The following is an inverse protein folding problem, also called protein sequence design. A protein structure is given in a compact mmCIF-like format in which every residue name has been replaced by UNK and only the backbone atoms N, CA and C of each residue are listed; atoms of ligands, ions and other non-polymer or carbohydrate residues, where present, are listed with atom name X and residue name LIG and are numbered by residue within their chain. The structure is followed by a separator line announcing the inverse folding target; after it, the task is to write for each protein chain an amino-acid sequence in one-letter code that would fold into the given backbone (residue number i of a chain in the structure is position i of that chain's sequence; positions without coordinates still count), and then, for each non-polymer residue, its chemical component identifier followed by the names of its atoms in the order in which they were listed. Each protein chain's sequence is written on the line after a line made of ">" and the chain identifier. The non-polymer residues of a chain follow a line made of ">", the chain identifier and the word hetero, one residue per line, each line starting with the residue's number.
data_IF_304357253137
#
_entry.id   IF_304357253137
#
_cell.length_a   1.000
_cell.length_b   1.000
_cell.length_c   1.000
_cell.angle_alpha   90.00
_cell.angle_beta   90.00
_cell.angle_gamma   90.00
#
_symmetry.space_group_name_H-M   'P 1'
#
loop_
_entity.id
_entity.type
_entity.pdbx_description
1 polymer ?
#
# COMPACT_ATOMS: atom_id res chain seq x y z
N UNK A 1 56.18 -68.78 37.10
CA UNK A 1 56.64 -68.67 35.67
C UNK A 1 54.94 -68.01 35.05
N UNK A 2 55.14 -66.59 35.10
CA UNK A 2 53.55 -65.66 34.98
C UNK A 2 53.44 -65.21 33.21
N UNK A 3 52.28 -65.57 32.24
CA UNK A 3 52.51 -65.82 31.37
C UNK A 3 51.67 -64.29 30.88
N UNK A 4 52.72 -63.31 30.37
CA UNK A 4 52.53 -61.96 30.45
C UNK A 4 51.29 -61.87 29.05
N UNK A 5 49.92 -61.28 28.97
CA UNK A 5 48.65 -61.35 28.09
C UNK A 5 49.18 -60.48 27.25
N UNK A 6 49.27 -60.26 26.04
CA UNK A 6 49.21 -60.08 24.55
C UNK A 6 48.36 -58.65 24.37
N UNK A 7 48.31 -57.10 24.12
CA UNK A 7 47.60 -56.37 23.94
C UNK A 7 46.61 -56.86 22.87
N UNK A 8 45.38 -56.62 22.61
CA UNK A 8 44.52 -56.59 21.48
C UNK A 8 44.61 -55.45 20.94
N UNK A 9 45.04 -55.37 19.74
CA UNK A 9 45.40 -54.28 18.89
C UNK A 9 43.54 -53.87 18.63
N UNK A 10 43.32 -52.55 18.37
CA UNK A 10 42.25 -52.12 17.59
C UNK A 10 41.82 -52.21 16.46
N UNK A 11 40.23 -52.68 16.31
CA UNK A 11 40.01 -53.07 15.07
C UNK A 11 39.90 -51.32 14.62
N UNK A 12 40.24 -51.41 13.19
CA UNK A 12 40.30 -50.19 12.01
C UNK A 12 38.73 -50.57 11.73
N UNK A 13 37.49 -49.52 12.44
CA UNK A 13 36.42 -49.55 12.01
C UNK A 13 36.68 -49.10 10.30
N UNK A 14 36.09 -49.82 9.21
CA UNK A 14 36.05 -49.29 8.60
C UNK A 14 35.34 -48.49 7.70
N UNK A 15 34.97 -47.00 7.70
CA UNK A 15 34.19 -46.04 7.44
C UNK A 15 33.28 -46.56 6.04
N UNK A 16 32.68 -46.80 6.16
CA UNK A 16 31.28 -47.14 5.08
C UNK A 16 31.23 -45.61 3.94
N UNK A 17 32.20 -46.02 3.13
CA UNK A 17 32.13 -44.76 2.56
C UNK A 17 30.23 -44.46 1.41
N UNK A 18 29.68 -44.96 1.01
CA UNK A 18 28.67 -45.17 1.05
C UNK A 18 27.57 -44.29 1.88
N UNK A 19 27.46 -44.55 3.03
CA UNK A 19 26.98 -44.15 4.33
C UNK A 19 27.41 -42.22 4.66
N UNK A 20 28.59 -42.21 4.53
CA UNK A 20 29.23 -40.80 4.68
C UNK A 20 29.11 -39.91 3.24
N UNK A 21 29.10 -40.77 2.28
CA UNK A 21 28.29 -39.69 0.52
C UNK A 21 26.68 -39.59 1.12
N UNK A 22 25.95 -40.35 1.74
CA UNK A 22 24.75 -39.73 1.87
C UNK A 22 24.39 -39.11 2.97
N UNK A 23 25.23 -39.03 3.99
CA UNK A 23 25.41 -37.92 5.17
C UNK A 23 25.62 -36.78 4.22
N UNK A 24 26.76 -36.69 3.41
CA UNK A 24 27.44 -35.35 3.03
C UNK A 24 26.12 -34.56 2.39
N UNK A 25 25.44 -35.88 1.37
CA UNK A 25 24.27 -35.10 0.78
C UNK A 25 23.02 -34.64 0.96
N UNK A 26 22.77 -35.50 2.26
CA UNK A 26 21.80 -34.61 2.84
C UNK A 26 22.29 -33.58 3.71
N UNK A 27 23.22 -33.45 4.17
CA UNK A 27 23.51 -32.18 4.92
C UNK A 27 23.39 -31.06 3.69
N UNK A 28 24.30 -31.37 2.63
CA UNK A 28 24.06 -30.20 1.15
C UNK A 28 22.55 -30.18 1.10
N UNK A 29 21.52 -30.75 1.09
CA UNK A 29 20.10 -30.69 1.02
C UNK A 29 19.67 -29.35 2.30
N UNK A 30 20.05 -29.98 3.18
CA UNK A 30 19.53 -29.06 3.98
C UNK A 30 20.22 -27.62 4.38
N UNK A 31 21.82 -27.47 3.67
CA UNK A 31 21.56 -26.29 3.63
C UNK A 31 21.28 -25.61 2.51
N UNK A 32 20.84 -26.24 1.19
CA UNK A 32 20.63 -25.81 0.47
C UNK A 32 18.88 -25.20 0.89
N UNK A 33 18.51 -26.05 1.17
CA UNK A 33 17.09 -25.70 1.55
C UNK A 33 16.93 -24.17 2.93
N UNK A 34 17.99 -24.51 3.88
CA UNK A 34 17.89 -23.26 4.73
C UNK A 34 18.43 -22.18 4.21
N UNK A 35 19.44 -22.03 3.14
CA UNK A 35 19.15 -20.56 2.03
C UNK A 35 18.18 -20.09 1.66
N UNK A 36 17.26 -21.05 1.31
CA UNK A 36 16.21 -20.79 0.40
C UNK A 36 15.20 -20.40 1.26
N UNK A 37 15.20 -20.84 2.25
CA UNK A 37 14.44 -20.32 2.88
C UNK A 37 14.65 -18.34 3.96
N UNK A 38 15.88 -18.80 4.09
CA UNK A 38 16.32 -17.06 4.52
C UNK A 38 16.47 -16.30 3.31
N UNK A 39 16.47 -16.87 2.13
CA UNK A 39 16.39 -15.84 0.86
C UNK A 39 14.77 -15.19 0.64
N UNK A 40 13.92 -16.49 1.24
CA UNK A 40 12.62 -16.16 0.77
C UNK A 40 11.92 -14.99 2.02
N UNK A 41 12.75 -15.27 3.37
CA UNK A 41 12.35 -14.12 4.36
C UNK A 41 13.04 -13.06 4.61
N UNK A 42 14.16 -12.99 3.46
CA UNK A 42 14.51 -12.15 3.67
C UNK A 42 13.88 -10.86 2.30
N UNK A 43 13.62 -11.14 0.57
CA UNK A 43 12.62 -11.15 -0.01
C UNK A 43 11.17 -10.40 0.59
N UNK A 44 10.75 -11.59 1.41
CA UNK A 44 9.36 -11.16 2.13
C UNK A 44 9.33 -9.55 2.79
N UNK A 45 10.71 -9.67 3.86
CA UNK A 45 11.22 -8.49 4.53
C UNK A 45 11.03 -7.55 3.72
N UNK A 46 11.97 -7.54 2.48
CA UNK A 46 12.33 -6.68 1.68
C UNK A 46 11.02 -5.70 0.98
N UNK A 47 10.13 -6.69 0.50
CA UNK A 47 9.01 -6.51 -0.05
C UNK A 47 8.01 -5.60 0.87
N UNK A 48 7.51 -5.82 2.41
CA UNK A 48 7.00 -5.33 3.53
C UNK A 48 7.74 -3.84 3.94
N UNK A 49 8.72 -3.76 3.74
CA UNK A 49 10.11 -2.80 4.67
C UNK A 49 10.63 -1.47 3.60
N UNK A 50 10.24 -2.00 2.42
CA UNK A 50 10.63 -1.08 1.44
C UNK A 50 9.21 -0.65 0.75
N UNK A 51 8.89 0.60 0.95
CA UNK A 51 8.19 1.42 0.64
C UNK A 51 8.39 1.68 -0.79
N UNK A 52 7.42 1.32 -2.09
CA UNK A 52 7.44 0.96 -3.39
C UNK A 52 7.73 3.15 -3.56
N UNK A 53 8.84 3.23 -3.69
CA UNK A 53 9.26 4.83 -3.82
C UNK A 53 8.97 5.12 -5.57
N UNK A 54 7.50 4.96 -5.48
CA UNK A 54 6.88 5.25 -6.58
C UNK A 54 7.39 6.66 -6.86
N UNK A 55 8.10 6.16 -8.15
CA UNK A 55 9.04 7.17 -9.15
C UNK A 55 7.56 8.46 -9.54
N UNK A 56 7.51 9.47 -8.50
CA UNK A 56 6.79 10.94 -9.27
C UNK A 56 7.44 10.64 -10.39
N UNK A 57 6.77 10.73 -11.60
CA UNK A 57 6.90 11.49 -12.67
C UNK A 57 6.56 12.87 -12.55
N UNK A 58 7.37 13.66 -12.61
CA UNK A 58 7.24 15.19 -12.45
C UNK A 58 6.28 15.56 -13.57
N UNK A 59 5.00 14.91 -13.59
CA UNK A 59 3.76 16.04 -13.59
C UNK A 59 3.82 17.18 -13.59
N UNK A 60 3.78 18.06 -14.71
CA UNK A 60 4.23 19.67 -13.96
C UNK A 60 2.65 20.24 -13.30
N UNK A 61 3.08 20.31 -12.12
CA UNK A 61 1.87 20.12 -11.23
C UNK A 61 1.49 21.55 -11.14
N UNK A 62 1.66 22.48 -11.96
CA UNK A 62 1.34 23.79 -11.34
C UNK A 62 0.36 23.84 -12.09
N UNK A 63 -0.32 23.43 -13.45
CA UNK A 63 -1.39 23.56 -14.11
C UNK A 63 -2.47 22.23 -13.64
N UNK A 64 -4.14 22.67 -12.91
CA UNK A 64 -5.12 21.54 -13.47
C UNK A 64 -5.18 21.04 -14.82
N UNK A 65 -5.45 19.68 -14.92
CA UNK A 65 -6.17 18.84 -16.05
C UNK A 65 -7.50 19.59 -16.35
N UNK A 66 -7.76 19.39 -17.98
CA UNK A 66 -8.43 20.07 -18.83
C UNK A 66 -10.16 19.43 -18.15
N UNK A 67 -9.94 18.30 -17.95
CA UNK A 67 -10.85 17.00 -16.91
C UNK A 67 -10.42 16.72 -16.05
N UNK A 68 -10.89 17.08 -14.58
CA UNK A 68 -10.04 16.20 -13.41
C UNK A 68 -11.36 15.19 -13.19
N UNK A 69 -10.38 14.56 -12.86
CA UNK A 69 -11.60 12.85 -12.65
C UNK A 69 -11.47 12.48 -10.79
N UNK A 70 -13.17 12.23 -10.65
CA UNK A 70 -12.81 12.19 -9.33
C UNK A 70 -13.58 10.96 -8.28
N UNK A 71 -13.10 10.42 -7.42
CA UNK A 71 -13.98 9.78 -7.17
C UNK A 71 -13.90 10.45 -5.05
N UNK A 72 -15.54 10.32 -5.12
CA UNK A 72 -16.38 10.34 -4.11
C UNK A 72 -16.45 9.25 -3.05
N UNK A 73 -15.82 9.06 -1.74
CA UNK A 73 -16.15 8.36 -1.00
C UNK A 73 -16.55 8.94 0.49
N UNK A 74 -17.91 8.30 0.79
CA UNK A 74 -18.40 8.28 2.05
C UNK A 74 -17.79 7.81 3.43
N UNK A 75 -17.06 9.00 4.37
CA UNK A 75 -16.68 8.67 5.33
C UNK A 75 -17.36 9.05 6.64
N UNK A 76 -18.30 10.00 6.30
CA UNK A 76 -19.25 10.54 7.49
C UNK A 76 -20.47 9.45 7.58
N UNK A 77 -20.46 8.26 7.20
CA UNK A 77 -21.81 7.51 7.55
C UNK A 77 -23.14 7.98 7.32
N UNK A 78 -23.58 9.14 6.91
CA UNK A 78 -24.76 9.41 6.31
C UNK A 78 -25.29 9.00 5.10
N UNK A 79 -26.20 8.57 5.02
CA UNK A 79 -26.82 8.14 3.43
C UNK A 79 -26.86 9.25 2.75
N UNK A 80 -26.76 9.14 1.09
CA UNK A 80 -26.85 9.98 0.49
C UNK A 80 -26.07 11.24 -0.13
N UNK A 81 -25.34 11.52 0.79
CA UNK A 81 -23.94 12.55 0.75
C UNK A 81 -23.57 12.69 0.37
N UNK A 82 -22.54 11.47 -0.12
CA UNK A 82 -22.19 10.87 -1.41
C UNK A 82 -22.60 11.41 -2.87
N UNK A 83 -24.07 11.02 -2.91
CA UNK A 83 -24.48 11.27 -4.64
C UNK A 83 -24.83 12.70 -4.17
N UNK A 84 -24.79 13.57 -3.08
CA UNK A 84 -25.31 15.05 -3.09
C UNK A 84 -23.71 16.25 -3.64
N UNK A 85 -22.84 15.19 -3.62
CA UNK A 85 -21.45 15.77 -3.38
C UNK A 85 -20.82 15.08 -4.44
N UNK A 86 -21.46 14.21 -5.49
CA UNK A 86 -21.07 13.81 -6.88
C UNK A 86 -22.04 14.89 -8.12
N UNK A 87 -23.29 15.19 -7.25
CA UNK A 87 -24.07 15.79 -7.99
C UNK A 87 -23.68 17.56 -7.99
N UNK A 88 -22.81 18.09 -7.18
CA UNK A 88 -22.70 19.20 -6.99
C UNK A 88 -21.24 19.16 -8.02
N UNK A 89 -20.15 18.25 -7.74
CA UNK A 89 -19.52 18.40 -8.51
C UNK A 89 -19.24 18.01 -9.84
N UNK A 90 -20.16 17.77 -10.28
CA UNK A 90 -20.23 17.11 -11.63
C UNK A 90 -21.02 18.40 -12.17
N UNK A 91 -21.90 19.30 -11.60
CA UNK A 91 -21.93 20.67 -11.74
C UNK A 91 -21.09 21.66 -12.06
N UNK A 92 -20.14 21.39 -11.03
CA UNK A 92 -19.01 22.16 -10.90
C UNK A 92 -18.01 21.95 -11.48
N UNK A 93 -18.54 20.92 -13.08
CA UNK A 93 -17.28 20.92 -14.01
C UNK A 93 -16.43 19.31 -14.29
N UNK A 94 -16.50 19.20 -12.86
CA UNK A 94 -15.88 17.56 -12.94
C UNK A 94 -16.47 16.20 -13.06
N UNK A 95 -15.47 14.98 -13.48
CA UNK A 95 -15.88 14.08 -14.02
C UNK A 95 -16.04 13.05 -12.66
N UNK A 96 -17.27 13.20 -12.07
CA UNK A 96 -17.09 11.79 -11.15
C UNK A 96 -17.71 10.34 -11.28
N UNK A 97 -16.33 10.02 -11.42
CA UNK A 97 -16.51 8.57 -11.64
C UNK A 97 -16.84 7.00 -10.98
N UNK A 98 -16.32 7.53 -9.82
CA UNK A 98 -17.21 6.75 -8.52
C UNK A 98 -17.72 7.76 -7.75
N UNK A 99 -18.66 6.98 -6.82
CA UNK A 99 -18.96 6.77 -5.05
C UNK A 99 -19.52 5.96 -4.77
N UNK A 100 -19.18 5.69 -3.44
CA UNK A 100 -18.49 4.54 -2.80
C UNK A 100 -18.56 5.15 -1.38
N UNK A 101 -18.69 3.77 -0.44
CA UNK A 101 -18.62 4.02 0.88
C UNK A 101 -16.93 4.02 1.25
N UNK A 102 -16.50 4.99 2.43
CA UNK A 102 -14.64 4.46 2.67
C UNK A 102 -15.02 3.44 3.47
N UNK A 103 -13.61 3.31 3.83
CA UNK A 103 -13.62 1.64 4.99
C UNK A 103 -14.35 2.03 6.11
N UNK A 104 -14.02 3.36 7.05
CA UNK A 104 -14.21 4.26 8.27
C UNK A 104 -15.55 5.44 8.28
N UNK A 105 -16.68 5.19 8.69
CA UNK A 105 -17.79 6.31 8.73
C UNK A 105 -17.12 7.53 9.86
N UNK A 106 -16.15 7.45 10.60
CA UNK A 106 -15.77 8.13 11.10
C UNK A 106 -14.82 9.18 11.44
N UNK A 107 -14.78 9.67 9.71
CA UNK A 107 -13.67 10.75 9.11
C UNK A 107 -14.19 12.10 9.89
N UNK A 108 -13.37 12.53 10.64
CA UNK A 108 -13.95 13.64 11.44
C UNK A 108 -14.13 15.11 10.43
N UNK A 109 -13.21 14.90 9.50
CA UNK A 109 -13.15 15.90 7.97
C UNK A 109 -12.71 15.61 7.15
N UNK A 110 -13.64 16.17 5.71
CA UNK A 110 -12.94 16.09 4.55
C UNK A 110 -11.83 16.18 4.37
N UNK A 111 -11.71 15.17 3.36
CA UNK A 111 -10.23 15.02 2.92
C UNK A 111 -9.95 15.16 1.29
N UNK A 112 -9.03 16.16 0.45
CA UNK A 112 -8.86 16.42 -1.16
C UNK A 112 -7.81 15.47 -1.10
N UNK A 113 -7.58 14.62 -1.64
CA UNK A 113 -6.57 13.61 -1.83
C UNK A 113 -6.04 13.57 -3.41
N UNK A 114 -4.61 14.21 -3.56
CA UNK A 114 -4.26 13.67 -5.00
C UNK A 114 -3.58 12.43 -5.45
N UNK A 115 -4.06 11.69 -6.54
CA UNK A 115 -3.59 10.10 -6.94
C UNK A 115 -2.51 10.54 -7.80
N UNK A 116 -2.50 11.20 -8.60
CA UNK A 116 -1.49 11.03 -9.70
C UNK A 116 0.00 11.58 -9.88
N UNK A 117 -0.06 12.46 -8.76
CA UNK A 117 0.79 14.04 -8.74
C UNK A 117 0.59 14.73 -8.89
N UNK A 118 -0.54 15.46 -9.52
CA UNK A 118 -1.20 16.79 -9.96
C UNK A 118 -1.51 17.64 -8.85
N UNK A 119 -0.96 18.38 -7.80
CA UNK A 119 -1.48 19.00 -6.65
C UNK A 119 -2.36 19.65 -7.00
N UNK A 120 -2.42 20.64 -7.94
CA UNK A 120 -3.33 21.17 -8.86
C UNK A 120 -4.30 20.76 -8.97
N UNK A 121 -4.53 19.49 -9.29
CA UNK A 121 -5.89 18.67 -9.51
C UNK A 121 -6.89 19.25 -8.26
N UNK A 122 -6.23 18.59 -7.20
CA UNK A 122 -6.64 18.55 -5.51
C UNK A 122 -7.10 19.61 -5.20
N UNK A 123 -5.85 20.52 -5.59
CA UNK A 123 -6.52 22.29 -4.85
C UNK A 123 -7.57 22.53 -5.65
N UNK A 124 -7.77 22.32 -6.95
CA UNK A 124 -9.05 23.00 -7.59
C UNK A 124 -10.54 22.04 -7.09
N UNK A 125 -10.55 20.63 -6.80
CA UNK A 125 -11.50 20.38 -5.88
C UNK A 125 -11.62 20.69 -4.62
N UNK A 126 -10.82 21.00 -4.28
CA UNK A 126 -10.66 21.32 -2.54
C UNK A 126 -11.49 22.82 -2.80
N UNK A 127 -10.99 23.51 -3.75
CA UNK A 127 -11.78 24.89 -3.57
C UNK A 127 -13.08 24.96 -3.54
N UNK A 128 -13.55 24.40 -4.99
CA UNK A 128 -14.69 23.74 -5.40
C UNK A 128 -16.08 23.48 -4.12
N UNK A 129 -15.36 22.62 -3.33
CA UNK A 129 -16.01 22.32 -1.72
C UNK A 129 -15.71 23.25 -0.74
N UNK A 130 -15.53 24.49 -0.96
CA UNK A 130 -15.26 25.53 0.02
C UNK A 130 -13.85 25.04 0.83
N UNK A 131 -12.97 24.09 0.82
CA UNK A 131 -11.94 23.73 1.62
C UNK A 131 -10.46 24.37 1.18
N UNK A 132 -10.25 24.46 2.33
CA UNK A 132 -8.64 25.62 1.68
C UNK A 132 -7.85 24.00 0.87
N UNK A 133 -7.18 24.70 -0.44
CA UNK A 133 -6.67 24.19 -1.06
C UNK A 133 -5.30 23.83 -0.59
N UNK A 134 -4.68 24.45 0.25
CA UNK A 134 -3.32 24.40 1.31
C UNK A 134 -3.88 22.69 2.30
N UNK A 135 -4.89 22.32 2.37
CA UNK A 135 -5.39 20.96 2.87
C UNK A 135 -5.27 19.99 1.96
N UNK A 136 -5.50 20.02 0.49
CA UNK A 136 -5.11 18.94 0.09
C UNK A 136 -3.78 18.46 0.23
N UNK A 137 -3.30 16.95 -0.27
CA UNK A 137 -2.01 16.55 0.35
C UNK A 137 -2.50 15.04 -1.12
N UNK A 138 -0.78 15.07 -1.68
CA UNK A 138 -0.66 13.51 -2.29
C UNK A 138 -0.51 12.49 -1.75
N UNK A 139 -1.60 11.55 -1.88
CA UNK A 139 -0.82 10.33 -1.64
C UNK A 139 -1.07 9.09 -3.08
N UNK A 140 0.20 9.08 -3.62
CA UNK A 140 -0.24 8.70 -4.69
C UNK A 140 -0.31 6.90 -4.78
N UNK A 141 -0.61 6.73 -5.76
CA UNK A 141 -0.95 5.36 -5.67
C UNK A 141 -1.33 4.87 -7.13
N UNK A 142 -0.91 4.03 -7.69
CA UNK A 142 -1.16 3.73 -9.30
C UNK A 142 -2.01 3.06 -9.42
N UNK A 143 -2.63 2.08 -8.74
CA UNK A 143 -4.22 1.69 -8.62
C UNK A 143 -5.00 2.16 -8.40
N UNK A 144 -5.09 3.70 -8.39
CA UNK A 144 -6.53 4.35 -8.32
C UNK A 144 -6.35 4.95 -10.14
N UNK A 145 -7.73 4.39 -10.50
CA UNK A 145 -7.83 5.47 -11.99
C UNK A 145 -8.16 6.40 -11.95
N UNK A 146 -8.01 7.36 -10.89
CA UNK A 146 -8.73 8.73 -10.53
C UNK A 146 -7.53 9.46 -10.33
N UNK A 147 -7.91 11.26 -10.35
CA UNK A 147 -6.56 11.85 -10.50
C UNK A 147 -7.26 12.09 -8.71
N UNK A 148 -8.25 12.51 -8.47
CA UNK A 148 -8.49 13.16 -7.15
C UNK A 148 -9.34 12.14 -6.34
N UNK A 149 -9.23 11.81 -5.02
CA UNK A 149 -10.19 11.15 -4.37
C UNK A 149 -10.69 12.51 -3.19
N UNK A 150 -12.09 12.48 -3.13
CA UNK A 150 -12.98 12.96 -1.76
C UNK A 150 -13.35 11.68 -0.85
N UNK A 151 -12.75 12.33 0.19
CA UNK A 151 -13.36 11.28 1.56
C UNK A 151 -14.03 12.39 2.28
N UNK A 152 -15.41 12.52 2.38
CA UNK A 152 -16.47 12.89 2.92
C UNK A 152 -16.31 13.07 4.67
N UNK A 153 -15.88 13.74 5.82
CA UNK A 153 -15.98 13.55 7.02
C UNK A 153 -17.37 14.41 7.21
N UNK A 154 -17.29 14.35 8.70
CA UNK A 154 -18.80 14.95 9.26
C UNK A 154 -18.37 16.45 9.62
N UNK A 155 -18.21 16.79 8.57
CA UNK A 155 -17.90 18.17 8.12
C UNK A 155 -18.24 18.56 7.33
N UNK A 156 -19.22 17.50 6.72
CA UNK A 156 -19.97 17.71 5.43
C UNK A 156 -20.94 18.92 5.27
N UNK A 157 -21.84 19.20 6.48
CA UNK A 157 -22.66 20.07 6.71
C UNK A 157 -21.97 21.66 6.45
N UNK A 158 -20.98 22.00 6.58
CA UNK A 158 -19.77 23.21 6.31
C UNK A 158 -19.37 23.64 4.92
N UNK A 159 -19.73 22.33 3.96
CA UNK A 159 -18.75 22.48 2.66
C UNK A 159 -20.06 22.68 1.83
N UNK A 160 -19.46 23.26 0.55
CA UNK A 160 -20.61 24.26 -0.37
C UNK A 160 -21.62 22.88 -0.59
N UNK A 161 -21.68 21.73 -1.23
CA UNK A 161 -22.49 21.06 -1.42
C UNK A 161 -24.18 20.98 -0.69
N UNK A 162 -23.50 21.59 0.20
CA UNK A 162 -24.39 21.10 1.90
C UNK A 162 -24.72 22.48 2.67
N UNK A 163 -24.11 23.62 2.44
CA UNK A 163 -24.54 24.85 3.13
C UNK A 163 -25.42 25.25 2.47
N UNK A 164 -26.38 25.33 3.41
CA UNK A 164 -27.80 26.23 2.96
C UNK A 164 -27.48 27.48 2.74
N UNK A 165 -27.81 27.94 1.70
CA UNK A 165 -27.83 29.27 1.23
C UNK A 165 -28.85 30.08 2.33
N UNK A 166 -28.75 30.95 3.11
CA UNK A 166 -29.24 31.58 3.82
C UNK A 166 -29.76 32.85 3.29
#
# INVERSE_FOLDING_TARGET
>A
MAKRAKPKRPSKKGTNFKASLNNLLLNAVIFFLSALVIYLMYSLYARITVPEIVKVVKVDSSVPSSIIQVEVLNGCGVPKVGERFRDYLRHEGFDVVNVANYIKYDVARTMVIDRIGNIANAKEVAKSLGINPGKAFPQLNDAYFVDVTVVIGKDFNKLNPLKIKE
#
